data_IF_733922611618
#
_entry.id   IF_733922611618
#
_cell.length_a   1.000
_cell.length_b   1.000
_cell.length_c   1.000
_cell.angle_alpha   90.00
_cell.angle_beta   90.00
_cell.angle_gamma   90.00
#
_symmetry.space_group_name_H-M   'P 1'
#
loop_
_entity.id
_entity.type
_entity.pdbx_description
1 polymer ?
#
# COMPACT_ATOMS: atom_id res chain seq x y z
N UNK A 1 18.45 -4.84 -2.97
CA UNK A 1 17.67 -3.82 -2.68
C UNK A 1 17.72 -2.81 -3.56
N UNK A 2 18.39 -2.67 -4.58
CA UNK A 2 18.33 -1.84 -5.66
C UNK A 2 16.87 -1.81 -6.75
N UNK A 3 16.85 -2.84 -6.86
CA UNK A 3 15.96 -4.06 -7.79
C UNK A 3 14.10 -3.00 -7.54
N UNK A 4 14.19 -3.42 -5.63
CA UNK A 4 13.00 -2.82 -5.17
C UNK A 4 12.79 -1.25 -5.16
N UNK A 5 14.05 -0.52 -5.29
CA UNK A 5 14.28 1.12 -5.15
C UNK A 5 12.89 1.82 -5.48
N UNK A 6 12.34 1.62 -6.91
CA UNK A 6 11.76 2.07 -7.33
C UNK A 6 9.94 2.45 -7.17
N UNK A 7 10.10 1.38 -6.04
CA UNK A 7 8.96 0.94 -5.31
C UNK A 7 8.76 1.65 -3.87
N UNK A 8 9.67 1.83 -3.68
CA UNK A 8 10.02 2.65 -2.41
C UNK A 8 10.13 4.20 -2.71
N UNK A 9 9.32 5.01 -3.08
CA UNK A 9 9.46 6.32 -3.23
C UNK A 9 9.60 6.97 -2.05
N UNK A 10 10.73 7.46 -1.57
CA UNK A 10 10.70 8.29 -0.42
C UNK A 10 9.75 9.26 -0.24
N UNK A 11 8.98 9.53 1.33
CA UNK A 11 8.15 10.13 1.32
C UNK A 11 8.13 11.33 1.50
N UNK A 12 7.42 12.27 1.42
CA UNK A 12 7.47 13.33 1.44
C UNK A 12 7.96 13.74 2.96
N UNK A 13 9.27 13.54 2.97
CA UNK A 13 10.03 14.58 4.07
C UNK A 13 9.88 15.59 4.55
N UNK A 14 9.19 16.53 4.18
CA UNK A 14 9.09 17.73 4.08
C UNK A 14 10.45 18.78 3.28
N UNK A 15 11.40 18.02 3.33
CA UNK A 15 12.70 19.06 2.30
C UNK A 15 11.50 18.57 0.85
N UNK A 16 11.90 20.38 0.63
CA UNK A 16 11.47 20.87 -0.65
C UNK A 16 12.23 20.03 -2.26
N UNK A 17 11.87 18.82 -2.49
CA UNK A 17 12.10 17.93 -3.44
C UNK A 17 11.58 18.63 -4.65
N UNK A 18 12.37 18.75 -5.78
CA UNK A 18 12.26 19.49 -7.22
C UNK A 18 10.64 18.68 -7.98
N UNK A 19 10.61 17.66 -7.33
CA UNK A 19 9.39 16.95 -7.87
C UNK A 19 8.54 16.34 -6.47
N UNK A 20 7.20 17.27 -6.59
CA UNK A 20 6.42 16.78 -5.50
C UNK A 20 5.23 16.19 -5.86
N UNK A 21 5.23 15.04 -6.73
CA UNK A 21 4.09 14.63 -7.70
C UNK A 21 4.42 12.61 -7.18
N UNK A 22 5.71 12.86 -6.63
CA UNK A 22 6.14 11.00 -6.96
C UNK A 22 5.58 10.51 -5.42
N UNK A 23 4.93 9.14 -5.40
CA UNK A 23 4.51 8.34 -4.82
C UNK A 23 5.07 7.00 -4.70
N UNK A 24 4.97 6.22 -3.76
CA UNK A 24 5.53 5.15 -4.26
C UNK A 24 4.58 4.34 -4.20
N UNK A 25 5.09 2.98 -4.90
CA UNK A 25 3.60 1.47 -5.27
C UNK A 25 2.46 1.92 -4.40
N UNK A 26 2.95 1.89 -3.26
CA UNK A 26 1.66 1.37 -2.48
C UNK A 26 0.63 2.32 -2.06
N UNK A 27 1.67 3.50 -2.33
CA UNK A 27 0.68 4.65 -1.82
C UNK A 27 -0.45 5.26 -3.22
N UNK A 28 0.48 5.11 -4.31
CA UNK A 28 -0.45 5.35 -5.36
C UNK A 28 -1.70 4.24 -5.49
N UNK A 29 -1.35 2.79 -5.28
CA UNK A 29 -2.57 1.91 -5.23
C UNK A 29 -3.93 1.73 -4.44
N UNK A 30 -2.98 2.41 -2.99
CA UNK A 30 -4.14 2.28 -1.90
C UNK A 30 -4.67 3.76 -1.95
N UNK A 31 -4.41 4.49 -2.47
CA UNK A 31 -4.98 5.93 -2.63
C UNK A 31 -6.04 5.61 -3.85
N UNK A 32 -6.01 4.86 -4.79
CA UNK A 32 -6.58 4.48 -5.88
C UNK A 32 -7.92 3.66 -5.76
N UNK A 33 -7.63 2.55 -4.22
CA UNK A 33 -8.71 2.02 -4.10
C UNK A 33 -9.32 2.76 -2.98
N UNK A 34 -8.70 3.70 -2.57
CA UNK A 34 -9.73 4.46 -1.79
C UNK A 34 -10.70 5.26 -2.27
N UNK A 35 -10.43 6.06 -3.49
CA UNK A 35 -10.86 6.72 -4.47
C UNK A 35 -11.68 6.14 -4.98
N UNK A 36 -11.78 4.76 -5.43
CA UNK A 36 -12.93 3.83 -6.02
C UNK A 36 -12.49 3.47 -7.52
N UNK A 37 -11.27 4.02 -7.94
CA UNK A 37 -10.51 3.89 -9.15
C UNK A 37 -10.32 2.23 -9.72
N UNK A 38 -9.54 1.84 -8.52
CA UNK A 38 -9.42 0.68 -8.60
C UNK A 38 -10.11 -0.84 -7.36
N UNK A 39 -10.40 -1.56 -8.09
CA UNK A 39 -11.11 -2.72 -6.85
C UNK A 39 -9.59 -3.47 -6.16
N UNK A 40 -10.09 -4.15 -5.19
CA UNK A 40 -9.22 -4.60 -4.08
C UNK A 40 -9.44 -5.77 -3.69
N UNK A 41 -9.31 -7.76 -4.18
CA UNK A 41 -9.59 -8.20 -3.70
C UNK A 41 -8.90 -8.79 -2.04
N UNK A 42 -10.04 -9.10 -1.51
CA UNK A 42 -9.46 -9.77 -0.25
C UNK A 42 -9.14 -11.53 -0.67
N UNK A 43 -8.80 -12.17 0.76
CA UNK A 43 -8.31 -13.46 1.40
C UNK A 43 -7.13 -14.07 0.38
N UNK A 44 -5.89 -12.54 -0.03
CA UNK A 44 -4.95 -12.78 -0.82
C UNK A 44 -4.18 -13.99 -0.13
N UNK A 45 -4.18 -14.52 1.00
CA UNK A 45 -3.48 -15.47 1.38
C UNK A 45 -3.48 -16.99 0.62
N UNK A 46 -5.16 -17.22 0.01
CA UNK A 46 -5.81 -18.67 0.04
C UNK A 46 -6.16 -18.21 -1.09
N UNK A 47 -6.99 -16.97 -1.84
CA UNK A 47 -7.27 -17.18 -3.22
C UNK A 47 -6.52 -15.58 -3.81
N UNK A 48 -6.39 -16.11 -5.32
CA UNK A 48 -5.53 -15.32 -6.33
C UNK A 48 -6.37 -15.31 -7.34
N UNK A 49 -7.44 -15.16 -7.15
CA UNK A 49 -8.00 -15.47 -8.86
C UNK A 49 -9.34 -14.41 -9.22
N UNK A 50 -9.32 -13.38 -8.08
CA UNK A 50 -9.84 -12.14 -7.82
C UNK A 50 -11.38 -12.28 -7.30
N UNK A 51 -11.92 -13.08 -6.49
CA UNK A 51 -13.33 -13.31 -6.80
C UNK A 51 -14.28 -12.73 -5.48
N UNK A 52 -13.21 -12.56 -4.33
CA UNK A 52 -13.52 -11.44 -3.24
C UNK A 52 -13.65 -10.07 -3.70
N UNK A 53 -14.35 -8.94 -3.97
CA UNK A 53 -13.72 -8.05 -3.65
C UNK A 53 -14.13 -7.38 -1.94
N UNK A 54 -13.47 -6.58 -1.57
CA UNK A 54 -13.00 -5.93 -0.40
C UNK A 54 -14.25 -4.28 -0.51
N UNK A 55 -14.73 -5.05 0.90
CA UNK A 55 -15.89 -3.51 0.76
C UNK A 55 -14.93 -2.27 1.52
N UNK A 56 -15.74 -1.52 1.62
CA UNK A 56 -14.98 -0.40 2.27
C UNK A 56 -14.69 -0.10 3.82
N UNK A 57 -14.97 -0.86 4.47
CA UNK A 57 -14.78 -1.29 5.68
C UNK A 57 -13.77 -2.09 5.72
N UNK A 58 -13.31 -3.03 5.25
CA UNK A 58 -12.39 -3.78 5.28
C UNK A 58 -10.82 -3.19 4.74
N UNK A 59 -11.54 -1.82 3.25
CA UNK A 59 -10.32 -1.03 2.46
C UNK A 59 -9.75 -0.41 3.72
N UNK A 60 -10.88 0.20 5.04
CA UNK A 60 -10.17 1.32 5.83
C UNK A 60 -9.88 -0.20 6.56
N UNK A 61 -9.61 -1.02 7.10
CA UNK A 61 -8.85 -2.06 7.86
C UNK A 61 -7.47 -3.08 7.40
N UNK A 62 -7.16 -2.10 6.61
CA UNK A 62 -6.11 -2.99 5.51
C UNK A 62 -4.46 -2.49 6.56
N UNK A 63 -3.73 -3.26 6.25
CA UNK A 63 -2.46 -3.53 7.05
C UNK A 63 -2.54 -3.18 8.70
N UNK A 64 -3.76 -3.35 9.06
CA UNK A 64 -3.78 -3.46 10.73
C UNK A 64 -4.14 -1.80 10.93
N UNK A 65 -4.76 -0.85 10.14
CA UNK A 65 -5.57 0.06 10.24
C UNK A 65 -6.63 0.11 11.36
N UNK A 66 -6.91 0.85 12.14
CA UNK A 66 -7.74 0.32 13.41
C UNK A 66 -8.35 2.13 13.72
N UNK A 67 -9.75 1.98 14.31
CA UNK A 67 -10.16 3.36 14.56
C UNK A 67 -10.74 2.86 15.81
N UNK A 68 -9.99 3.29 16.85
CA UNK A 68 -10.32 2.68 17.99
C UNK A 68 -10.61 4.29 19.38
N UNK A 69 -11.58 3.66 20.16
CA UNK A 69 -12.10 4.53 20.85
C UNK A 69 -11.81 4.73 22.04
N UNK A 70 -10.33 5.38 22.64
CA UNK A 70 -9.92 5.57 23.77
C UNK A 70 -10.10 6.70 24.52
N UNK A 71 -10.43 6.31 25.68
CA UNK A 71 -10.87 7.17 26.45
C UNK A 71 -9.51 8.21 27.52
N UNK A 72 -9.81 9.00 27.42
CA UNK A 72 -8.55 10.53 27.92
C UNK A 72 -9.14 11.36 28.99
N UNK A 73 -7.95 11.11 29.62
CA UNK A 73 -8.39 12.27 30.86
C UNK A 73 -8.41 13.76 30.51
N UNK A 74 -9.38 14.45 30.43
CA UNK A 74 -9.39 15.92 29.78
C UNK A 74 -9.07 16.48 31.22
N UNK A 75 -7.54 16.80 30.98
CA UNK A 75 -6.72 17.79 31.34
C UNK A 75 -7.19 19.31 31.63
N UNK A 76 -8.10 20.19 30.79
CA UNK A 76 -8.57 21.13 31.17
C UNK A 76 -9.49 21.29 31.95
N UNK A 77 -10.92 20.02 32.12
CA UNK A 77 -11.64 19.76 33.02
C UNK A 77 -11.49 19.78 34.79
N UNK A 78 -9.82 18.77 34.84
CA UNK A 78 -9.10 18.75 36.05
C UNK A 78 -8.22 19.59 36.09
N UNK A 79 -8.14 20.88 35.04
CA UNK A 79 -7.71 21.79 35.94
C UNK A 79 -8.59 23.61 36.48
N UNK A 80 -9.88 22.94 36.36
CA UNK A 80 -11.01 23.66 36.66
C UNK A 80 -11.30 22.83 38.40
N UNK A 81 -11.08 21.96 38.49
CA UNK A 81 -11.23 21.55 39.71
C UNK A 81 -12.27 20.04 39.72
N UNK A 82 -11.99 19.49 38.33
CA UNK A 82 -13.03 18.15 38.78
C UNK A 82 -12.15 16.62 39.09
N UNK A 83 -12.68 15.77 39.20
CA UNK A 83 -11.59 14.56 39.62
C UNK A 83 -11.33 13.91 38.11
N UNK A 84 -9.96 13.70 37.93
CA UNK A 84 -9.36 13.03 37.29
C UNK A 84 -10.14 11.52 36.83
N UNK A 85 -10.78 10.74 37.54
CA UNK A 85 -11.60 9.90 37.13
C UNK A 85 -12.93 10.02 36.53
N UNK A 86 -13.64 11.39 37.20
CA UNK A 86 -14.43 11.81 36.06
C UNK A 86 -14.56 12.48 35.10
N UNK A 87 -13.83 12.81 35.18
CA UNK A 87 -13.07 14.09 33.90
C UNK A 87 -12.34 13.14 32.56
N UNK A 88 -13.23 11.98 32.05
CA UNK A 88 -12.53 11.49 30.96
C UNK A 88 -13.36 11.54 30.07
N UNK A 89 -12.87 11.51 28.76
CA UNK A 89 -13.45 12.31 27.57
C UNK A 89 -13.01 11.47 26.45
N UNK A 90 -14.01 10.47 25.18
CA UNK A 90 -13.45 9.33 24.41
C UNK A 90 -12.83 10.64 23.58
N UNK A 91 -11.80 9.66 22.98
CA UNK A 91 -11.42 10.54 21.68
C UNK A 91 -11.15 9.09 20.80
N UNK A 92 -11.74 9.93 19.51
CA UNK A 92 -11.39 8.83 18.41
C UNK A 92 -9.67 8.43 18.40
N UNK A 93 -8.95 7.82 18.22
CA UNK A 93 -7.87 7.17 18.01
C UNK A 93 -8.13 6.95 16.76
N UNK A 94 -7.23 7.12 15.46
CA UNK A 94 -6.98 6.45 14.34
C UNK A 94 -5.53 5.93 14.54
N UNK A 95 -5.53 4.64 13.81
CA UNK A 95 -3.64 4.42 13.50
C UNK A 95 -3.85 3.76 12.12
N UNK A 96 -3.58 5.02 11.25
CA UNK A 96 -3.61 4.51 9.54
C UNK A 96 -2.43 3.50 9.43
N UNK A 97 -2.89 3.09 8.40
CA UNK A 97 -1.98 2.10 7.87
C UNK A 97 -0.34 2.32 7.47
N UNK A 98 0.25 1.58 8.05
CA UNK A 98 1.76 1.96 8.40
C UNK A 98 1.98 1.39 6.61
N UNK A 99 1.88 2.29 5.32
CA UNK A 99 2.80 2.11 4.30
C UNK A 99 4.23 1.58 3.98
N UNK A 100 4.83 2.03 4.84
CA UNK A 100 6.63 1.60 5.06
C UNK A 100 6.70 0.12 5.25
N UNK A 101 5.46 -0.34 6.19
CA UNK A 101 5.34 -2.11 6.24
C UNK A 101 5.74 -2.66 5.07
N UNK A 102 5.25 -2.33 4.24
CA UNK A 102 4.92 -3.40 2.67
C UNK A 102 6.42 -2.91 2.30
N UNK A 103 7.31 -4.27 2.37
CA UNK A 103 8.56 -3.52 1.61
C UNK A 103 8.67 -4.98 0.37
N UNK A 104 7.72 -6.17 -0.10
CA UNK A 104 7.63 -6.79 -0.73
C UNK A 104 6.41 -7.01 -1.74
N UNK A 105 6.49 -7.51 -3.28
CA UNK A 105 5.69 -7.44 -3.49
C UNK A 105 5.36 -8.82 -4.32
N UNK A 106 4.06 -9.60 -4.38
CA UNK A 106 4.07 -10.76 -5.07
C UNK A 106 3.04 -10.42 -6.38
N UNK A 107 3.62 -10.77 -7.40
CA UNK A 107 3.13 -10.94 -8.97
C UNK A 107 2.29 -11.74 -9.48
N UNK A 108 0.92 -11.85 -10.11
CA UNK A 108 0.21 -13.24 -10.42
C UNK A 108 0.65 -12.98 -12.22
N UNK A 109 1.47 -14.06 -13.07
CA UNK A 109 1.76 -14.01 -13.70
C UNK A 109 1.09 -15.00 -14.93
N UNK A 110 0.70 -15.03 -15.91
CA UNK A 110 0.50 -16.08 -17.01
C UNK A 110 1.32 -16.00 -17.87
N UNK A 111 2.02 -17.15 -18.46
CA UNK A 111 2.78 -17.82 -18.75
C UNK A 111 2.05 -18.43 -20.28
N UNK A 112 2.41 -17.62 -21.70
CA UNK A 112 1.23 -17.99 -22.88
C UNK A 112 2.69 -18.39 -24.37
N UNK A 113 2.11 -19.32 -24.61
CA UNK A 113 3.21 -19.68 -26.05
C UNK A 113 2.60 -19.07 -27.41
N UNK A 114 2.76 -18.21 -28.18
CA UNK A 114 2.88 -17.82 -29.14
C UNK A 114 2.83 -18.57 -30.79
N UNK A 115 2.30 -19.46 -31.01
CA UNK A 115 3.02 -20.06 -32.09
C UNK A 115 2.91 -19.52 -33.37
N UNK A 116 2.51 -18.44 -33.62
CA UNK A 116 2.80 -18.03 -34.60
C UNK A 116 4.13 -16.93 -34.56
N UNK A 117 4.55 -16.59 -33.29
CA UNK A 117 6.04 -16.01 -33.28
C UNK A 117 7.23 -16.98 -32.76
N UNK A 118 6.41 -18.37 -32.22
CA UNK A 118 7.25 -19.32 -31.53
C UNK A 118 7.90 -19.09 -30.50
N UNK A 119 7.25 -17.70 -29.70
CA UNK A 119 7.98 -17.19 -28.82
C UNK A 119 7.00 -17.16 -27.51
N UNK A 120 7.54 -17.51 -26.15
CA UNK A 120 7.26 -17.17 -24.82
C UNK A 120 6.83 -15.92 -24.13
N UNK A 121 5.87 -15.92 -24.35
CA UNK A 121 4.95 -14.39 -23.47
C UNK A 121 4.73 -14.47 -22.20
N UNK A 122 4.99 -13.32 -21.31
CA UNK A 122 4.21 -13.42 -20.31
C UNK A 122 3.53 -12.04 -19.78
N UNK A 123 2.32 -12.36 -19.27
CA UNK A 123 1.40 -10.99 -19.00
C UNK A 123 1.14 -10.80 -17.33
N UNK A 124 1.53 -9.84 -16.54
CA UNK A 124 1.00 -9.89 -15.54
C UNK A 124 -0.45 -9.48 -15.23
N UNK A 125 -1.39 -10.53 -14.31
CA UNK A 125 -2.14 -10.62 -14.32
C UNK A 125 -2.75 -9.94 -12.81
N UNK A 126 -1.72 -9.64 -11.85
CA UNK A 126 -2.20 -9.45 -10.73
C UNK A 126 -1.34 -8.87 -9.63
N UNK A 127 -0.74 -7.95 -8.92
CA UNK A 127 -0.08 -7.49 -7.84
C UNK A 127 -1.04 -7.13 -6.63
N UNK A 128 -0.02 -8.04 -5.48
CA UNK A 128 -0.43 -7.99 -4.22
C UNK A 128 1.24 -7.99 -3.24
N UNK A 129 0.73 -6.61 -2.72
CA UNK A 129 1.53 -5.80 -1.71
C UNK A 129 1.64 -7.12 -0.26
N UNK A 130 2.67 -7.39 0.26
CA UNK A 130 3.47 -7.97 1.54
C UNK A 130 3.50 -7.06 2.54
N UNK A 131 3.26 -7.25 3.72
CA UNK A 131 3.20 -6.13 5.47
C UNK A 131 4.24 -7.50 5.31
N UNK A 132 5.28 -6.87 6.02
CA UNK A 132 6.30 -7.54 7.12
C UNK A 132 5.19 -7.57 8.65
N UNK A 133 5.40 -8.91 9.04
CA UNK A 133 4.34 -8.90 9.80
C UNK A 133 5.86 -8.32 11.13
N UNK A 134 4.46 -8.15 12.83
CA UNK A 134 5.43 -7.14 13.70
C UNK A 134 5.01 -8.59 14.78
N UNK A 135 5.24 -8.94 15.63
CA UNK A 135 5.44 -9.19 17.09
C UNK A 135 4.45 -8.66 17.92
N UNK A 136 3.73 -9.17 18.10
CA UNK A 136 2.43 -8.34 19.15
C UNK A 136 2.70 -7.73 20.16
N UNK A 137 3.73 -8.87 20.76
CA UNK A 137 4.53 -8.57 22.06
C UNK A 137 5.51 -7.65 22.23
N UNK A 138 6.61 -7.59 21.08
CA UNK A 138 7.86 -6.93 21.17
C UNK A 138 7.83 -5.88 20.36
N UNK A 139 6.69 -5.71 19.19
CA UNK A 139 6.48 -4.59 18.47
C UNK A 139 8.10 -5.44 17.26
N UNK A 140 8.37 -6.22 17.19
CA UNK A 140 9.87 -6.07 16.55
C UNK A 140 9.45 -7.12 15.10
N UNK A 141 10.04 -6.89 14.17
CA UNK A 141 9.53 -7.24 12.75
C UNK A 141 10.08 -9.08 12.91
N UNK A 142 9.49 -9.72 12.45
CA UNK A 142 9.59 -11.33 12.54
C UNK A 142 10.14 -11.70 11.09
N UNK A 143 10.27 -10.72 9.94
CA UNK A 143 10.77 -11.53 9.11
C UNK A 143 9.97 -12.29 8.15
N UNK A 144 8.85 -12.59 8.58
CA UNK A 144 7.52 -13.22 8.03
C UNK A 144 6.94 -11.93 7.41
N UNK A 145 6.05 -12.10 6.19
CA UNK A 145 5.35 -11.33 5.07
C UNK A 145 3.62 -11.69 5.30
N UNK A 146 3.10 -10.85 5.00
CA UNK A 146 1.76 -11.16 5.16
C UNK A 146 1.02 -10.69 3.77
N UNK A 147 0.19 -11.43 2.58
CA UNK A 147 0.02 -10.53 1.89
C UNK A 147 -1.35 -9.91 2.23
N UNK A 148 -1.48 -8.57 1.95
CA UNK A 148 -2.80 -7.72 2.71
C UNK A 148 -4.22 -7.81 1.68
N UNK A 149 -3.90 -7.58 0.25
CA UNK A 149 -4.80 -7.76 -1.14
C UNK A 149 -4.69 -7.98 -2.39
N UNK A 150 -5.16 -8.28 -3.03
CA UNK A 150 -4.69 -8.83 -4.93
C UNK A 150 -5.44 -7.13 -5.45
N UNK A 151 -4.78 -6.78 -6.46
CA UNK A 151 -5.38 -5.60 -7.36
C UNK A 151 -5.18 -6.52 -8.75
N UNK A 152 -6.01 -6.20 -9.71
CA UNK A 152 -5.96 -6.74 -10.83
C UNK A 152 -5.42 -5.71 -11.44
N UNK A 153 -4.22 -6.15 -12.39
CA UNK A 153 -3.23 -5.46 -12.89
C UNK A 153 -4.15 -4.90 -14.61
N UNK A 154 -4.98 -4.96 -14.92
CA UNK A 154 -5.45 -3.95 -16.26
C UNK A 154 -6.17 -3.69 -15.36
N UNK A 155 -6.76 -2.87 -14.64
CA UNK A 155 -7.47 -1.61 -14.07
C UNK A 155 -6.31 -1.07 -13.48
N UNK A 156 -5.09 -1.67 -13.19
CA UNK A 156 -4.52 -0.58 -12.19
C UNK A 156 -3.55 0.03 -13.03
N UNK A 157 -3.86 -0.19 -14.61
CA UNK A 157 -2.57 -0.07 -15.50
C UNK A 157 -3.12 1.37 -15.72
N UNK A 158 -4.29 1.71 -15.53
CA UNK A 158 -4.75 3.16 -15.88
C UNK A 158 -4.54 4.35 -14.89
N UNK A 159 -4.65 3.92 -13.67
CA UNK A 159 -3.74 4.39 -12.58
C UNK A 159 -2.10 4.51 -12.97
N UNK A 160 -1.38 3.43 -12.68
CA UNK A 160 0.16 3.76 -12.95
C UNK A 160 0.45 4.34 -14.10
N UNK A 161 0.22 4.29 -15.34
CA UNK A 161 0.51 4.93 -16.67
C UNK A 161 0.71 6.51 -16.42
N UNK A 162 -0.31 6.95 -15.69
CA UNK A 162 -0.78 8.56 -14.98
C UNK A 162 0.74 8.81 -13.68
N UNK A 163 1.71 7.33 -13.18
CA UNK A 163 1.71 8.01 -12.17
C UNK A 163 3.79 7.68 -12.14
N UNK A 164 4.31 9.06 -11.93
CA UNK A 164 6.11 8.61 -12.32
C UNK A 164 6.71 8.10 -11.04
N UNK A 165 7.57 7.05 -11.91
CA UNK A 165 8.67 6.67 -11.12
C UNK A 165 9.89 6.71 -11.33
N UNK A 166 10.29 6.30 -9.94
CA UNK A 166 12.41 6.86 -10.21
C UNK A 166 13.14 6.23 -11.00
N UNK A 167 13.46 6.68 -12.00
CA UNK A 167 14.25 5.92 -12.88
C UNK A 167 16.22 6.17 -11.99
N UNK A 168 16.28 4.25 -12.34
CA UNK A 168 17.46 4.21 -11.17
C UNK A 168 18.91 4.32 -12.73
N UNK A 169 17.99 3.90 -13.77
CA UNK A 169 19.21 4.47 -15.01
C UNK A 169 19.50 5.97 -14.84
N UNK A 170 20.39 6.25 -14.85
CA UNK A 170 21.32 7.84 -14.36
C UNK A 170 21.20 8.53 -15.55
N UNK A 171 19.71 8.68 -16.30
CA UNK A 171 19.27 9.44 -17.34
C UNK A 171 18.47 9.91 -16.68
N UNK A 172 18.46 11.42 -15.94
CA UNK A 172 17.61 11.92 -15.40
C UNK A 172 16.61 12.56 -16.29
N UNK A 173 16.64 13.02 -17.81
CA UNK A 173 15.91 13.17 -18.87
C UNK A 173 14.70 12.51 -19.29
N UNK A 174 14.89 11.44 -19.00
CA UNK A 174 13.63 10.23 -19.05
C UNK A 174 12.91 9.69 -18.03
N UNK A 175 11.63 10.38 -18.01
CA UNK A 175 10.41 10.07 -17.07
C UNK A 175 9.87 9.06 -17.99
N UNK A 176 9.79 7.86 -16.72
CA UNK A 176 9.10 6.44 -17.08
C UNK A 176 7.52 6.49 -15.82
N UNK A 177 6.67 5.67 -16.13
CA UNK A 177 5.61 5.81 -15.49
C UNK A 177 5.58 4.32 -14.67
N UNK A 178 4.98 3.58 -13.46
CA UNK A 178 5.06 2.37 -13.06
C UNK A 178 5.00 1.08 -14.00
N UNK A 179 3.67 1.58 -15.18
CA UNK A 179 3.40 1.03 -16.09
C UNK A 179 4.45 0.55 -16.88
N UNK A 180 5.06 1.76 -17.15
CA UNK A 180 6.80 1.27 -18.17
C UNK A 180 7.80 0.33 -17.50
N UNK A 181 7.40 0.46 -16.43
CA UNK A 181 8.76 -0.55 -15.28
C UNK A 181 7.89 -2.02 -15.31
N UNK A 182 6.71 -1.89 -15.33
CA UNK A 182 5.81 -3.48 -15.72
C UNK A 182 5.95 -4.01 -17.35
N UNK A 183 6.43 -3.04 -17.68
CA UNK A 183 6.43 -3.61 -19.28
C UNK A 183 7.56 -3.61 -20.10
N UNK A 184 7.95 -4.95 -19.95
CA UNK A 184 9.53 -5.46 -20.49
C UNK A 184 9.30 -6.90 -21.21
#
# INVERSE_FOLDING_TARGET
EKINHPFYYPENDGVAHTIQDRQSLIDVIYSAIQEGSIRAFGNAAMDDEFREEMTSEEIKKIGGAKEEIIEVIDWDAVAEGADPDEAKTTKLNKVPFDRNSVKKWRLKEEWYFDKQRSEMGVRILGLCPLQEAKDEVTGRLTGAYTPLFWVYFPEAREVLVNKEVFNMMKNDAERRTYDDLFWK
#
